data_IF_304500414340
#
_entry.id   IF_304500414340
#
_cell.length_a   1.000
_cell.length_b   1.000
_cell.length_c   1.000
_cell.angle_alpha   90.00
_cell.angle_beta   90.00
_cell.angle_gamma   90.00
#
_symmetry.space_group_name_H-M   'P 1'
#
loop_
_entity.id
_entity.type
_entity.pdbx_description
1 polymer ?
#
# COMPACT_ATOMS: atom_id res chain seq x y z
N UNK A 1 -17.30 8.14 -3.54
CA UNK A 1 -16.89 7.63 -2.14
C UNK A 1 -16.50 5.70 -2.57
N UNK A 2 -17.00 5.37 -4.10
CA UNK A 2 -17.10 3.94 -3.87
C UNK A 2 -15.36 3.43 -4.79
N UNK A 3 -15.42 4.26 -5.64
CA UNK A 3 -14.12 4.02 -6.71
C UNK A 3 -12.89 3.57 -6.14
N UNK A 4 -12.41 4.19 -4.98
CA UNK A 4 -10.81 3.72 -4.31
C UNK A 4 -11.43 2.89 -3.42
N UNK A 5 -11.60 2.38 -3.03
CA UNK A 5 -12.78 1.12 -2.06
C UNK A 5 -12.83 -0.11 -2.69
N UNK A 6 -13.48 -0.04 -4.09
CA UNK A 6 -13.41 -1.22 -4.68
C UNK A 6 -12.15 -1.97 -5.11
N UNK A 7 -10.80 -0.86 -5.15
CA UNK A 7 -9.24 -1.72 -5.08
C UNK A 7 -9.15 -2.67 -3.65
N UNK A 8 -9.94 -1.66 -2.74
CA UNK A 8 -9.66 -2.26 -1.57
C UNK A 8 -10.61 -3.51 -0.68
N UNK A 9 -11.98 -3.03 -1.11
CA UNK A 9 -12.97 -3.91 -1.06
C UNK A 9 -14.19 -3.41 -0.01
N UNK A 10 -15.48 -3.82 0.51
CA UNK A 10 -16.09 -2.95 0.99
C UNK A 10 -16.00 -3.19 3.01
N UNK A 11 -14.67 -3.44 2.80
CA UNK A 11 -14.48 -3.58 4.31
C UNK A 11 -13.91 -2.15 5.56
N UNK A 12 -13.22 -1.31 4.38
CA UNK A 12 -12.98 0.12 4.54
C UNK A 12 -14.37 0.73 5.14
N UNK A 13 -15.09 0.73 4.38
CA UNK A 13 -16.83 1.30 4.57
C UNK A 13 -17.26 1.39 5.88
N UNK A 14 -17.35 -0.87 6.44
CA UNK A 14 -18.10 -1.38 7.19
C UNK A 14 -16.81 -0.76 8.41
N UNK A 15 -15.89 -1.06 8.72
CA UNK A 15 -14.95 -0.20 9.36
C UNK A 15 -15.42 0.99 10.09
N UNK A 16 -15.29 2.24 8.98
CA UNK A 16 -15.54 3.47 9.31
C UNK A 16 -17.48 3.51 9.82
N UNK A 17 -17.65 2.98 9.20
CA UNK A 17 -19.65 2.75 9.69
C UNK A 17 -19.60 2.25 10.99
N UNK A 18 -18.67 0.80 11.11
CA UNK A 18 -18.50 0.40 12.87
C UNK A 18 -17.82 1.22 13.32
N UNK A 19 -16.76 2.22 13.54
CA UNK A 19 -16.01 3.58 14.01
C UNK A 19 -17.14 4.39 14.96
N UNK A 20 -18.24 5.16 13.46
CA UNK A 20 -18.64 5.52 14.01
C UNK A 20 -19.82 5.70 14.80
N UNK A 21 -20.80 4.27 14.65
CA UNK A 21 -21.79 3.80 15.95
C UNK A 21 -20.65 3.58 17.12
N UNK A 22 -19.37 3.17 17.06
CA UNK A 22 -18.75 2.99 18.47
C UNK A 22 -18.39 4.19 19.09
N UNK A 23 -18.12 5.71 18.48
CA UNK A 23 -18.44 6.64 18.99
C UNK A 23 -19.73 7.39 19.37
N UNK A 24 -20.85 7.29 18.58
CA UNK A 24 -21.88 8.14 18.94
C UNK A 24 -22.58 6.50 19.99
N UNK A 25 -22.30 5.39 20.46
CA UNK A 25 -23.01 4.20 21.31
C UNK A 25 -22.23 4.85 22.52
N UNK A 26 -21.00 5.36 22.50
CA UNK A 26 -19.45 5.78 23.30
C UNK A 26 -19.01 4.77 23.66
N UNK A 27 -18.93 3.36 22.95
CA UNK A 27 -18.19 2.36 23.28
C UNK A 27 -16.94 2.36 23.66
N UNK A 28 -15.82 3.70 23.04
CA UNK A 28 -14.53 3.91 23.42
C UNK A 28 -14.34 5.23 23.41
N UNK A 29 -13.61 6.03 24.43
CA UNK A 29 -13.29 7.18 24.59
C UNK A 29 -12.20 7.44 23.38
N UNK A 30 -12.44 8.52 22.37
CA UNK A 30 -11.50 8.56 20.98
C UNK A 30 -10.78 9.09 21.43
N UNK A 31 -10.80 9.76 22.66
CA UNK A 31 -9.64 11.39 23.01
C UNK A 31 -8.26 10.28 23.15
N UNK A 32 -8.73 8.79 23.79
CA UNK A 32 -7.35 8.42 24.51
C UNK A 32 -7.74 6.72 24.09
N UNK A 33 -8.52 6.12 22.79
CA UNK A 33 -8.14 5.38 22.71
C UNK A 33 -8.77 5.49 21.27
N UNK A 34 -7.99 3.77 20.37
CA UNK A 34 -8.67 4.30 18.82
C UNK A 34 -9.30 2.95 18.48
N UNK A 35 -10.22 3.04 17.50
CA UNK A 35 -11.43 2.19 17.10
C UNK A 35 -10.06 0.96 16.30
N UNK A 36 -10.61 -0.07 17.05
CA UNK A 36 -9.41 -1.54 16.58
C UNK A 36 -9.56 -1.73 15.30
N UNK A 37 -11.04 -1.73 14.72
CA UNK A 37 -11.32 -2.89 13.58
C UNK A 37 -10.84 -1.67 12.23
N UNK A 38 -11.00 0.01 12.60
CA UNK A 38 -10.49 0.96 11.51
C UNK A 38 -9.30 1.13 11.64
N UNK A 39 -7.98 0.79 12.87
CA UNK A 39 -7.04 1.13 12.89
C UNK A 39 -6.68 -0.43 12.18
N UNK A 40 -6.73 -1.60 11.73
CA UNK A 40 -6.58 -2.55 11.40
C UNK A 40 -6.60 -2.68 9.97
N UNK A 41 -7.94 -2.12 9.61
CA UNK A 41 -8.02 -1.89 8.12
C UNK A 41 -7.10 -0.85 7.42
N UNK A 42 -6.75 0.58 8.45
CA UNK A 42 -5.73 1.03 7.90
C UNK A 42 -4.25 0.88 7.68
N UNK A 43 -4.27 -0.13 8.95
CA UNK A 43 -2.98 -1.02 8.72
C UNK A 43 -2.25 -2.00 7.58
N UNK A 44 -3.58 -2.69 6.80
CA UNK A 44 -3.78 -3.57 5.91
C UNK A 44 -3.60 -2.75 4.70
N UNK A 45 -4.22 -1.39 4.82
CA UNK A 45 -3.52 -0.28 3.68
C UNK A 45 -2.50 -0.17 3.39
N UNK A 46 -1.84 0.62 4.30
CA UNK A 46 -0.18 0.99 4.00
C UNK A 46 0.19 -0.64 4.36
N UNK A 47 0.36 -1.67 4.50
CA UNK A 47 0.98 -2.99 4.19
C UNK A 47 0.60 -3.30 2.61
N UNK A 48 -0.40 -3.32 2.17
CA UNK A 48 -0.49 -3.38 1.25
C UNK A 48 0.45 -2.35 0.33
N UNK A 49 0.68 -1.40 0.32
CA UNK A 49 1.30 0.17 -0.77
C UNK A 49 2.94 -0.76 -0.03
N UNK A 50 2.89 -1.09 1.02
CA UNK A 50 4.25 -1.97 1.25
C UNK A 50 4.66 -2.69 0.26
N UNK A 51 4.72 -3.64 0.14
CA UNK A 51 4.16 -4.92 -0.67
C UNK A 51 4.01 -4.96 -1.87
N UNK A 52 3.47 -3.81 -2.34
CA UNK A 52 3.01 -3.40 -3.78
C UNK A 52 4.68 -2.48 -4.24
N UNK A 53 5.17 -1.75 -3.11
CA UNK A 53 6.35 -0.87 -3.97
C UNK A 53 7.94 -1.59 -3.55
N UNK A 54 7.47 -3.29 -2.83
CA UNK A 54 8.78 -4.12 -3.01
C UNK A 54 8.49 -5.78 -3.81
N UNK A 55 7.51 -4.98 -4.89
CA UNK A 55 7.34 -6.08 -5.66
C UNK A 55 8.59 -6.34 -6.54
N UNK A 56 9.20 -7.56 -6.33
CA UNK A 56 9.88 -8.10 -7.19
C UNK A 56 11.55 -7.32 -6.86
N UNK A 57 11.91 -6.88 -5.66
CA UNK A 57 13.02 -6.99 -5.04
C UNK A 57 12.71 -7.74 -3.55
N UNK A 58 13.83 -7.93 -3.45
CA UNK A 58 14.79 -9.43 -2.28
C UNK A 58 15.19 -8.42 -0.90
N UNK A 59 13.94 -7.92 -1.08
CA UNK A 59 13.96 -7.40 0.95
C UNK A 59 14.17 -8.02 1.41
N UNK A 60 15.27 -8.01 2.88
CA UNK A 60 15.39 -9.27 3.99
C UNK A 60 13.87 -8.99 5.03
N UNK A 61 13.79 -10.21 4.97
CA UNK A 61 12.70 -10.61 6.09
C UNK A 61 12.35 -9.87 7.13
N UNK A 62 13.27 -8.81 7.51
CA UNK A 62 13.17 -8.02 8.94
C UNK A 62 13.57 -6.94 8.76
N UNK A 63 13.81 -6.26 7.54
CA UNK A 63 13.46 -4.92 6.58
C UNK A 63 12.03 -4.81 7.02
N UNK A 64 10.97 -5.51 5.89
CA UNK A 64 9.96 -5.67 6.07
C UNK A 64 9.21 -5.94 6.70
N UNK A 65 9.33 -6.35 7.90
CA UNK A 65 8.63 -6.50 9.38
C UNK A 65 8.69 -5.20 10.07
N UNK A 66 10.16 -4.39 10.07
CA UNK A 66 10.00 -3.15 10.30
C UNK A 66 9.63 -2.02 10.23
N UNK A 67 9.66 -2.28 8.33
CA UNK A 67 8.72 -1.27 7.58
C UNK A 67 7.10 -1.19 8.24
N UNK A 68 6.62 -2.78 8.65
CA UNK A 68 5.19 -3.02 8.80
C UNK A 68 4.81 -2.32 10.24
N UNK A 69 5.96 -2.89 11.00
CA UNK A 69 5.58 -2.05 12.40
C UNK A 69 5.82 -0.26 12.39
N UNK A 70 6.68 0.07 11.75
CA UNK A 70 6.37 1.37 11.82
C UNK A 70 5.34 2.02 10.68
N UNK A 71 4.29 1.39 9.93
CA UNK A 71 3.26 1.68 9.28
C UNK A 71 1.85 1.33 10.38
N UNK A 72 2.14 0.14 11.56
CA UNK A 72 0.97 0.20 12.38
C UNK A 72 1.10 1.55 13.23
N UNK A 73 2.32 2.10 12.89
CA UNK A 73 2.51 3.28 14.57
C UNK A 73 1.51 4.51 13.34
N UNK A 74 1.88 4.53 12.91
CA UNK A 74 1.40 5.47 11.32
C UNK A 74 -0.29 5.59 11.58
N UNK A 75 -0.62 4.15 11.27
CA UNK A 75 -1.89 3.78 11.44
C UNK A 75 -2.68 4.39 12.53
N UNK A 76 -1.89 4.23 13.52
CA UNK A 76 -2.51 4.67 15.05
C UNK A 76 -2.52 5.62 15.00
N UNK A 77 -1.61 6.69 14.60
CA UNK A 77 -2.04 8.09 15.07
C UNK A 77 -3.03 8.36 13.76
N UNK A 78 -3.40 8.13 12.59
CA UNK A 78 -3.99 8.50 11.55
C UNK A 78 -5.19 7.84 11.95
N UNK A 79 -5.74 7.08 13.06
CA UNK A 79 -6.81 6.35 12.95
C UNK A 79 -7.49 7.09 14.58
N UNK A 80 -6.43 7.70 15.29
CA UNK A 80 -7.07 8.38 16.52
C UNK A 80 -7.33 9.75 16.26
N UNK A 81 -6.74 10.46 15.13
CA UNK A 81 -6.77 11.90 14.82
C UNK A 81 -8.29 11.99 14.29
N UNK A 82 -8.66 11.04 13.11
CA UNK A 82 -9.83 10.41 12.56
C UNK A 82 -10.63 10.40 13.50
N UNK A 83 -11.03 9.29 14.37
CA UNK A 83 -11.48 9.11 15.81
C UNK A 83 -12.24 10.02 16.87
N UNK A 84 -11.18 10.99 16.89
CA UNK A 84 -11.25 12.75 18.05
C UNK A 84 -12.00 13.74 16.88
N UNK A 85 -11.44 13.79 15.87
CA UNK A 85 -11.93 14.69 14.56
C UNK A 85 -13.50 14.25 14.24
N UNK A 86 -14.13 13.21 14.19
CA UNK A 86 -15.19 12.44 14.34
C UNK A 86 -16.03 13.02 15.38
N UNK A 87 -15.70 12.35 16.65
CA UNK A 87 -16.28 12.56 18.15
C UNK A 87 -16.37 14.05 18.36
N UNK A 88 -15.81 15.17 17.69
CA UNK A 88 -15.95 16.39 17.81
C UNK A 88 -17.32 16.66 17.50
N UNK A 89 -17.79 16.24 16.46
CA UNK A 89 -19.12 16.45 15.67
C UNK A 89 -20.29 16.14 16.35
N UNK A 90 -20.05 15.24 17.91
CA UNK A 90 -21.27 14.93 18.71
C UNK A 90 -22.10 15.55 19.40
N UNK A 91 -21.93 16.65 19.63
CA UNK A 91 -22.37 18.16 20.22
C UNK A 91 -23.14 18.43 18.96
N UNK A 92 -24.20 19.11 19.94
CA UNK A 92 -24.92 20.47 18.89
C UNK A 92 -23.92 21.48 19.83
N UNK A 93 -24.55 22.91 19.44
CA UNK A 93 -24.30 24.20 19.93
C UNK A 93 -24.91 24.57 21.11
N UNK A 94 -25.98 23.75 21.30
CA UNK A 94 -26.76 23.59 22.53
C UNK A 94 -25.87 22.72 24.04
N UNK A 95 -25.16 21.86 23.56
CA UNK A 95 -23.93 20.65 24.43
C UNK A 95 -24.84 19.27 24.68
N UNK A 96 -25.94 19.10 23.65
CA UNK A 96 -27.00 18.49 23.57
C UNK A 96 -26.36 17.18 22.28
N UNK A 97 -26.82 15.87 22.43
CA UNK A 97 -26.30 14.84 21.21
C UNK A 97 -27.10 14.89 20.33
N UNK A 98 -26.56 14.82 19.48
CA UNK A 98 -27.05 15.24 18.18
C UNK A 98 -27.80 13.99 17.37
N UNK A 99 -28.96 13.61 16.89
CA UNK A 99 -29.12 12.47 16.28
C UNK A 99 -27.92 11.66 15.77
N UNK A 100 -28.09 10.47 15.37
CA UNK A 100 -26.94 9.53 15.00
C UNK A 100 -27.34 9.99 13.06
N UNK A 101 -28.74 10.36 12.37
CA UNK A 101 -28.61 10.91 11.13
C UNK A 101 -28.06 12.17 11.15
N UNK A 102 -28.09 13.39 12.35
CA UNK A 102 -27.40 14.40 12.08
C UNK A 102 -25.71 14.46 12.32
N UNK A 103 -25.25 13.43 13.41
CA UNK A 103 -24.34 13.21 13.53
C UNK A 103 -23.47 12.44 12.45
N UNK A 104 -24.22 11.81 11.41
CA UNK A 104 -23.56 11.14 10.35
C UNK A 104 -23.44 11.61 8.64
N UNK A 105 -24.35 13.41 9.05
CA UNK A 105 -24.22 13.92 7.85
C UNK A 105 -22.89 15.04 8.39
N UNK A 106 -22.35 15.13 9.46
CA UNK A 106 -21.59 16.20 9.94
C UNK A 106 -20.14 15.82 10.07
N UNK A 107 -20.23 14.41 10.01
CA UNK A 107 -18.66 13.61 10.03
C UNK A 107 -18.71 13.19 8.47
N UNK A 108 -19.62 12.92 7.53
CA UNK A 108 -18.96 12.70 6.41
C UNK A 108 -18.43 13.35 5.22
N UNK A 109 -17.99 15.18 5.16
CA UNK A 109 -16.87 15.48 5.00
C UNK A 109 -15.31 15.43 5.95
N UNK A 110 -15.74 15.13 7.13
CA UNK A 110 -14.56 14.15 7.47
C UNK A 110 -13.74 13.15 7.19
N UNK A 111 -14.50 12.25 7.14
CA UNK A 111 -14.68 10.66 6.96
C UNK A 111 -13.97 10.95 5.49
N UNK A 112 -15.05 11.63 4.23
CA UNK A 112 -14.04 11.56 3.09
C UNK A 112 -12.64 12.33 3.00
N UNK A 113 -12.51 13.39 3.54
CA UNK A 113 -11.71 13.74 4.22
C UNK A 113 -9.95 13.10 4.00
N UNK A 114 -10.34 11.94 5.35
CA UNK A 114 -9.50 11.43 5.80
C UNK A 114 -8.95 10.06 4.90
N UNK A 115 -10.40 9.99 4.74
CA UNK A 115 -10.56 8.27 3.69
C UNK A 115 -10.19 8.41 2.48
N UNK A 116 -10.34 9.43 1.89
CA UNK A 116 -11.02 9.22 0.12
C UNK A 116 -9.63 10.10 -0.45
N UNK A 117 -9.50 11.40 0.28
CA UNK A 117 -8.75 12.13 -0.67
C UNK A 117 -7.30 12.08 0.11
N UNK A 118 -6.90 12.33 1.36
CA UNK A 118 -5.61 12.08 1.59
C UNK A 118 -5.29 10.48 2.41
N UNK A 119 -5.94 9.34 2.47
CA UNK A 119 -5.58 8.06 2.30
C UNK A 119 -5.39 7.73 0.90
N UNK A 120 -5.56 8.01 -0.24
CA UNK A 120 -5.13 7.54 -1.40
C UNK A 120 -3.46 8.69 -1.75
N UNK A 121 -4.01 9.63 -1.91
CA UNK A 121 -2.66 10.13 -1.33
C UNK A 121 -1.45 9.76 -0.45
N UNK A 122 -1.50 9.32 0.87
CA UNK A 122 -0.48 8.44 1.67
C UNK A 122 -0.83 7.41 1.03
N UNK A 123 -1.41 6.33 0.69
CA UNK A 123 -1.22 5.51 -0.35
C UNK A 123 -0.42 5.33 -0.98
N UNK A 124 -0.18 6.04 -2.49
CA UNK A 124 0.20 6.43 -3.34
C UNK A 124 1.57 6.22 -3.19
N UNK A 125 2.22 7.76 -1.83
CA UNK A 125 2.87 7.98 -1.51
C UNK A 125 3.69 7.35 -0.70
N UNK A 126 3.52 6.37 0.05
CA UNK A 126 3.86 4.93 0.83
C UNK A 126 4.25 3.70 -0.24
N UNK A 127 3.50 3.39 -1.16
CA UNK A 127 4.18 2.40 -2.89
C UNK A 127 5.43 2.78 -3.06
N UNK A 128 5.15 4.67 -3.46
CA UNK A 128 6.37 5.65 -3.72
C UNK A 128 8.05 5.03 -2.85
N UNK A 129 7.70 5.41 -1.43
CA UNK A 129 8.45 5.68 -0.84
C UNK A 129 9.37 4.21 -0.59
N UNK A 130 8.29 3.29 -0.36
CA UNK A 130 8.51 1.70 0.15
C UNK A 130 9.60 0.80 -1.82
N UNK A 131 9.33 1.59 -2.90
CA UNK A 131 9.60 1.18 -4.31
C UNK A 131 11.25 1.59 -3.90
N UNK A 132 10.88 3.44 -3.65
CA UNK A 132 12.37 4.21 -3.43
C UNK A 132 13.55 3.32 -2.41
N UNK A 133 12.57 2.96 -1.02
CA UNK A 133 13.60 2.50 -0.21
C UNK A 133 14.22 1.18 -0.51
N UNK A 134 13.72 0.16 -1.57
CA UNK A 134 13.88 -1.12 -2.39
C UNK A 134 15.00 -0.86 -3.12
N UNK A 135 14.82 -0.17 -4.15
CA UNK A 135 15.84 0.43 -4.91
C UNK A 135 17.13 1.29 -4.02
N UNK A 136 17.08 1.93 -3.31
CA UNK A 136 17.48 2.69 -2.44
C UNK A 136 18.64 1.14 -1.11
N UNK A 137 18.26 0.42 -1.29
CA UNK A 137 18.61 -1.21 -0.52
C UNK A 137 19.56 -1.87 -1.82
N UNK A 138 19.45 -1.78 -2.99
CA UNK A 138 19.30 -2.08 -3.83
C UNK A 138 21.28 -1.67 -4.35
N UNK A 139 21.32 0.03 -4.64
CA UNK A 139 22.15 0.70 -5.00
C UNK A 139 23.05 0.69 -3.57
N UNK A 140 22.62 0.28 -2.72
CA UNK A 140 24.03 0.73 -1.49
C UNK A 140 24.83 -0.82 -1.37
N UNK A 141 23.61 -2.31 -1.74
CA UNK A 141 24.19 -2.97 -1.91
C UNK A 141 25.49 -3.63 -3.32
N UNK A 142 25.10 -2.99 -4.26
CA UNK A 142 25.90 -3.02 -5.68
C UNK A 142 27.18 -1.51 -5.56
N UNK A 143 27.51 -0.85 -4.89
CA UNK A 143 28.10 0.38 -4.55
C UNK A 143 29.41 0.25 -5.19
N UNK A 144 29.97 -1.17 -4.78
CA UNK A 144 31.40 -1.54 -5.68
C UNK A 144 31.58 -1.37 -7.30
N UNK A 145 30.20 -1.90 -7.59
CA UNK A 145 30.36 -1.25 -9.29
C UNK A 145 29.45 -0.25 -9.27
N UNK A 146 28.31 0.17 -8.98
CA UNK A 146 28.04 1.36 -9.07
C UNK A 146 27.76 2.58 -8.10
N UNK A 147 28.87 3.16 -8.03
CA UNK A 147 28.95 3.70 -6.42
C UNK A 147 28.36 4.97 -6.35
N UNK A 148 27.61 5.70 -7.35
CA UNK A 148 27.07 6.76 -7.43
C UNK A 148 25.41 6.26 -8.03
N UNK A 149 24.54 7.46 -7.46
CA UNK A 149 23.28 7.62 -7.98
C UNK A 149 23.10 8.92 -8.48
N UNK A 150 21.82 8.66 -9.92
CA UNK A 150 21.78 9.76 -10.43
C UNK A 150 20.29 10.30 -10.12
N UNK A 151 19.86 11.82 -9.94
CA UNK A 151 18.55 12.06 -9.51
C UNK A 151 18.00 12.06 -11.34
N UNK A 152 17.05 11.84 -11.53
CA UNK A 152 16.42 11.58 -12.91
C UNK A 152 14.93 12.24 -12.98
N UNK A 153 14.84 13.48 -14.13
CA UNK A 153 13.87 14.27 -13.66
C UNK A 153 12.14 13.53 -13.34
N UNK A 154 11.37 14.60 -13.23
CA UNK A 154 10.04 14.14 -12.94
C UNK A 154 9.64 14.30 -14.37
N UNK A 155 8.74 13.11 -14.31
CA UNK A 155 7.56 12.17 -15.01
C UNK A 155 6.32 13.04 -15.20
N UNK A 156 6.12 13.72 -14.31
CA UNK A 156 4.94 14.32 -13.98
C UNK A 156 4.56 15.76 -15.21
N UNK A 157 3.30 16.11 -15.36
CA UNK A 157 2.83 16.95 -16.09
C UNK A 157 3.32 18.28 -15.90
N UNK A 158 3.05 18.39 -14.17
CA UNK A 158 3.96 20.00 -13.72
C UNK A 158 4.70 19.26 -12.60
N UNK A 159 5.98 19.62 -13.27
CA UNK A 159 7.30 19.00 -12.22
C UNK A 159 7.20 19.94 -10.77
N UNK A 160 7.57 19.22 -9.89
CA UNK A 160 7.96 20.80 -8.84
C UNK A 160 9.39 21.62 -8.93
N UNK A 161 9.22 22.71 -9.31
CA UNK A 161 10.21 23.15 -9.14
C UNK A 161 11.04 22.93 -7.92
N UNK A 162 10.97 23.02 -6.81
CA UNK A 162 12.08 22.55 -5.53
C UNK A 162 12.80 21.15 -6.04
N UNK A 163 12.44 20.14 -6.88
CA UNK A 163 13.39 19.08 -7.77
C UNK A 163 13.65 19.67 -8.51
N UNK A 164 13.75 20.30 -9.38
CA UNK A 164 14.52 20.44 -11.04
C UNK A 164 15.96 20.99 -10.43
N UNK A 165 16.28 21.40 -9.54
CA UNK A 165 17.93 21.93 -9.37
C UNK A 165 18.74 20.68 -9.04
N UNK A 166 18.28 19.50 -9.04
CA UNK A 166 18.98 17.96 -8.52
C UNK A 166 18.35 17.04 -9.68
N UNK A 167 18.24 17.75 -11.19
CA UNK A 167 17.85 16.65 -12.20
C UNK A 167 18.99 16.53 -12.93
N UNK A 168 19.44 15.49 -13.22
CA UNK A 168 20.43 14.95 -13.97
C UNK A 168 21.75 15.23 -13.13
N UNK A 169 21.83 15.87 -11.39
CA UNK A 169 23.18 15.64 -10.84
C UNK A 169 23.43 14.14 -10.20
N UNK A 170 24.48 13.88 -9.64
CA UNK A 170 25.22 12.58 -8.96
C UNK A 170 25.62 13.07 -8.28
N UNK A 171 25.38 11.92 -6.82
CA UNK A 171 26.16 11.95 -5.79
C UNK A 171 26.83 10.19 -5.88
N UNK A 172 27.61 10.47 -5.06
CA UNK A 172 27.98 8.88 -4.18
C UNK A 172 26.60 8.27 -3.29
N UNK A 173 26.56 6.90 -3.42
CA UNK A 173 25.65 6.28 -2.66
C UNK A 173 25.60 6.71 -1.12
N UNK A 174 26.06 6.50 -0.63
CA UNK A 174 26.57 6.85 0.47
C UNK A 174 26.66 8.49 0.89
N UNK A 175 26.48 8.93 0.47
CA UNK A 175 26.62 10.88 0.71
C UNK A 175 25.35 11.48 1.41
N UNK A 176 25.52 12.01 2.37
CA UNK A 176 24.50 12.05 3.49
C UNK A 176 23.11 12.94 2.48
N UNK A 177 23.23 13.95 1.84
CA UNK A 177 22.24 14.66 0.42
C UNK A 177 21.21 13.30 0.45
N UNK A 178 21.24 12.26 0.39
CA UNK A 178 20.31 11.20 0.80
C UNK A 178 19.54 10.78 1.86
N UNK A 179 20.08 11.35 2.93
CA UNK A 179 19.21 11.41 3.96
C UNK A 179 17.74 12.43 3.89
N UNK A 180 18.49 13.72 3.57
CA UNK A 180 17.59 15.17 3.32
C UNK A 180 16.60 15.02 2.33
N UNK A 181 17.54 14.51 1.07
CA UNK A 181 16.44 14.61 -0.14
C UNK A 181 16.73 13.40 -0.76
N UNK A 182 15.59 12.86 -1.12
CA UNK A 182 15.35 12.03 -2.41
C UNK A 182 14.39 11.97 -3.19
N UNK A 183 14.10 11.23 -4.05
CA UNK A 183 12.95 11.00 -5.14
C UNK A 183 11.71 10.58 -4.02
N UNK A 184 10.33 11.41 -3.68
CA UNK A 184 9.46 11.28 -2.96
C UNK A 184 9.53 11.55 -1.70
N UNK A 185 10.37 12.88 -1.15
CA UNK A 185 10.21 13.34 -0.01
C UNK A 185 9.34 14.64 -0.35
N UNK A 186 8.43 14.34 -0.91
CA UNK A 186 7.40 15.81 -1.49
C UNK A 186 5.74 14.80 -1.89
N UNK A 187 4.70 15.54 -1.24
CA UNK A 187 3.72 14.63 -2.06
C UNK A 187 3.21 14.64 -3.25
N UNK A 188 3.33 13.76 -3.25
CA UNK A 188 3.13 13.46 -5.03
C UNK A 188 4.21 13.60 -6.10
N UNK A 189 5.24 13.89 -5.58
CA UNK A 189 6.58 13.21 -6.57
C UNK A 189 6.48 12.37 -7.50
N UNK A 190 7.22 12.78 -8.41
CA UNK A 190 7.23 11.73 -9.28
C UNK A 190 8.70 11.52 -9.96
N UNK A 191 9.59 12.31 -9.14
CA UNK A 191 11.04 11.90 -9.61
C UNK A 191 11.34 10.39 -9.53
N UNK A 192 12.79 10.06 -10.26
CA UNK A 192 13.39 9.19 -9.98
C UNK A 192 14.68 9.31 -9.70
N UNK A 193 15.42 8.06 -10.05
CA UNK A 193 17.11 8.07 -9.60
C UNK A 193 17.29 6.31 -9.93
N UNK A 194 18.88 6.66 -10.36
CA UNK A 194 19.21 4.94 -10.88
C UNK A 194 20.74 5.37 -10.38
N UNK A 195 21.07 4.09 -9.92
CA UNK A 195 22.62 3.85 -9.63
C UNK A 195 23.54 4.14 -11.06
N UNK A 196 24.34 4.41 -10.79
CA UNK A 196 25.61 4.67 -11.95
C UNK A 196 27.05 4.88 -11.71
N UNK A 197 28.01 4.32 -12.76
CA UNK A 197 29.14 4.74 -12.71
C UNK A 197 29.77 5.97 -13.12
N UNK A 198 28.56 7.06 -13.30
CA UNK A 198 29.27 8.68 -13.94
C UNK A 198 30.13 9.22 -12.83
N UNK A 199 30.83 10.02 -12.98
CA UNK A 199 31.27 11.03 -12.01
C UNK A 199 30.41 11.65 -11.52
N UNK A 200 30.43 12.18 -9.94
CA UNK A 200 30.02 12.88 -9.11
C UNK A 200 30.00 14.18 -9.97
N UNK A 201 29.25 14.78 -10.23
CA UNK A 201 28.95 15.99 -10.29
C UNK A 201 29.24 17.30 -9.39
N UNK A 202 29.25 18.81 -10.01
CA UNK A 202 29.41 20.07 -9.04
C UNK A 202 27.88 20.11 -8.61
N UNK A 203 28.12 19.42 -7.20
CA UNK A 203 26.69 20.01 -6.49
C UNK A 203 26.72 20.48 -5.75
N UNK A 204 28.02 21.62 -5.79
CA UNK A 204 28.15 22.77 -4.78
C UNK A 204 26.72 23.72 -4.54
N UNK A 205 26.07 24.07 -3.36
CA UNK A 205 25.31 25.18 -3.47
C UNK A 205 23.56 24.24 -3.79
N UNK A 206 23.91 22.84 -3.69
CA UNK A 206 22.79 22.17 -4.13
C UNK A 206 22.75 21.16 -2.73
N UNK A 207 21.40 21.26 -1.83
CA UNK A 207 21.03 20.91 -0.76
C UNK A 207 21.74 22.03 0.29
N UNK A 208 20.80 22.07 1.30
CA UNK A 208 20.55 23.33 2.32
C UNK A 208 19.58 23.89 2.65
N UNK A 209 18.89 24.72 3.14
CA UNK A 209 17.57 24.94 3.64
C UNK A 209 16.84 25.59 3.06
N UNK A 210 16.63 25.27 1.83
CA UNK A 210 15.97 26.45 0.91
C UNK A 210 14.52 25.48 0.49
N UNK A 211 15.00 23.78 0.74
CA UNK A 211 14.21 23.23 0.32
C UNK A 211 13.98 21.80 1.09
N UNK A 212 13.07 22.08 2.38
CA UNK A 212 13.07 20.85 2.86
C UNK A 212 11.89 19.64 2.47
N UNK A 213 12.01 18.77 2.58
CA UNK A 213 10.81 17.71 2.29
C UNK A 213 9.84 17.95 2.97
N UNK A 214 8.60 17.39 2.58
CA UNK A 214 7.43 17.72 2.88
C UNK A 214 6.98 17.10 4.24
N UNK A 215 6.39 17.59 5.41
CA UNK A 215 6.41 17.04 6.50
C UNK A 215 5.91 15.84 6.77
N UNK A 216 5.85 15.19 7.60
CA UNK A 216 5.82 13.29 7.11
C UNK A 216 6.68 12.91 6.28
N UNK A 217 7.83 13.37 5.42
CA UNK A 217 7.87 12.72 4.55
C UNK A 217 9.91 12.53 4.59
N UNK A 218 10.29 13.22 6.23
CA UNK A 218 11.50 13.18 6.26
C UNK A 218 12.01 11.88 6.04
N UNK A 219 13.28 12.05 6.36
CA UNK A 219 14.64 10.99 6.44
C UNK A 219 14.17 9.73 5.37
N UNK A 220 15.28 8.89 5.30
CA UNK A 220 15.64 7.65 3.94
C UNK A 220 14.86 6.76 4.79
N UNK A 221 13.72 5.95 4.13
CA UNK A 221 12.72 4.93 4.02
C UNK A 221 13.56 3.52 4.46
N UNK A 222 15.12 3.62 3.52
CA UNK A 222 15.59 2.45 3.15
C UNK A 222 16.49 2.21 4.58
N UNK A 223 17.07 3.25 5.59
CA UNK A 223 17.55 3.14 6.40
C UNK A 223 16.72 3.46 8.03
N UNK A 224 15.42 3.95 7.82
CA UNK A 224 15.09 4.53 8.87
C UNK A 224 14.07 3.44 9.05
N UNK A 225 13.67 2.36 8.16
CA UNK A 225 12.38 1.80 7.77
C UNK A 225 10.82 2.61 8.08
N UNK A 226 10.72 3.78 7.54
CA UNK A 226 9.53 4.88 8.17
C UNK A 226 9.32 5.18 6.52
N UNK A 227 8.01 5.00 6.23
CA UNK A 227 7.24 5.41 5.25
C UNK A 227 7.08 6.41 5.36
N UNK A 228 6.72 7.35 7.02
CA UNK A 228 5.88 8.67 7.45
C UNK A 228 7.04 8.95 8.36
N UNK A 229 7.40 10.08 8.53
CA UNK A 229 7.86 10.13 9.42
C UNK A 229 7.45 11.11 10.63
N UNK A 230 7.77 11.39 12.06
CA UNK A 230 7.52 11.48 12.95
C UNK A 230 7.29 13.14 13.08
N UNK A 231 7.51 13.56 12.04
CA UNK A 231 6.68 15.16 11.60
C UNK A 231 5.17 15.23 11.01
N UNK A 232 5.11 14.09 10.32
CA UNK A 232 3.70 14.11 10.09
C UNK A 232 2.41 15.09 10.98
N UNK A 233 1.63 15.68 10.53
CA UNK A 233 0.14 16.62 11.19
C UNK A 233 -0.41 15.62 11.46
N UNK A 234 -0.57 13.83 11.44
CA UNK A 234 -1.02 13.19 12.84
C UNK A 234 -0.49 12.88 14.09
N UNK A 235 1.07 13.28 14.04
CA UNK A 235 1.76 13.40 15.44
C UNK A 235 1.65 14.28 16.26
N UNK A 236 1.79 13.67 17.35
CA UNK A 236 1.95 15.26 18.66
C UNK A 236 2.94 16.03 18.23
N UNK A 237 3.20 17.32 18.11
CA UNK A 237 4.20 17.80 18.31
C UNK A 237 5.00 18.07 19.13
N UNK A 238 4.85 18.00 20.11
CA UNK A 238 5.81 17.41 21.23
C UNK A 238 4.67 16.76 22.30
N UNK A 239 5.57 15.86 23.37
CA UNK A 239 4.82 15.47 24.38
C UNK A 239 3.76 16.24 25.48
N UNK A 240 3.86 17.31 25.40
CA UNK A 240 3.76 18.13 26.45
C UNK A 240 2.29 18.51 25.39
N UNK A 241 1.97 18.45 24.70
CA UNK A 241 0.84 18.47 23.55
C UNK A 241 0.08 17.03 23.42
N UNK A 242 0.73 15.89 23.85
CA UNK A 242 0.28 14.60 23.47
C UNK A 242 -1.10 14.08 24.51
N UNK A 243 -2.32 13.95 23.87
CA UNK A 243 -3.35 13.44 24.55
C UNK A 243 -3.13 12.37 25.37
N UNK A 244 -1.70 11.40 24.98
CA UNK A 244 -1.48 10.06 25.77
C UNK A 244 -0.81 10.48 27.14
N UNK A 245 -0.38 11.69 27.19
CA UNK A 245 0.88 12.12 27.99
C UNK A 245 1.19 11.13 29.41
N UNK A 246 2.43 10.58 29.92
CA UNK A 246 2.83 9.99 30.74
C UNK A 246 3.14 8.49 30.78
N UNK A 247 3.14 8.03 29.37
CA UNK A 247 3.78 6.47 29.03
C UNK A 247 4.77 6.69 27.54
N UNK A 248 6.12 6.03 28.64
CA UNK A 248 7.09 5.60 27.01
C UNK A 248 7.12 4.69 26.32
N UNK A 249 6.91 4.60 25.27
CA UNK A 249 6.65 3.80 24.43
C UNK A 249 7.84 3.25 23.77
N UNK A 250 9.34 2.35 24.08
CA UNK A 250 9.82 2.10 23.13
C UNK A 250 9.45 1.10 22.29
N UNK A 251 8.37 1.59 21.25
CA UNK A 251 8.38 0.22 20.22
C UNK A 251 9.44 0.07 19.14
N UNK A 252 10.40 0.97 19.24
CA UNK A 252 11.43 0.36 18.38
C UNK A 252 13.24 0.30 18.61
N UNK A 253 13.77 -0.52 18.43
CA UNK A 253 15.13 -0.63 19.47
C UNK A 253 16.09 0.54 18.48
N UNK A 254 15.32 0.85 17.27
CA UNK A 254 16.73 1.69 15.79
C UNK A 254 16.06 3.59 16.34
N UNK A 255 15.07 3.88 17.11
CA UNK A 255 14.68 5.08 16.75
C UNK A 255 15.06 6.10 18.31
N UNK A 256 15.76 7.24 18.01
CA UNK A 256 16.77 7.93 18.79
C UNK A 256 15.49 8.54 19.50
N UNK A 257 14.47 8.62 19.44
CA UNK A 257 13.34 10.27 20.01
C UNK A 257 12.28 9.48 20.14
N UNK A 258 11.76 8.75 21.46
CA UNK A 258 10.94 8.15 22.08
C UNK A 258 9.25 8.98 22.11
N UNK A 259 8.67 8.80 20.72
CA UNK A 259 7.66 9.74 20.67
C UNK A 259 6.14 9.69 21.14
N UNK A 260 6.06 8.20 21.72
CA UNK A 260 5.28 7.40 21.54
C UNK A 260 4.51 7.38 23.21
N UNK A 261 3.53 8.17 23.95
CA UNK A 261 3.55 7.99 25.07
C UNK A 261 1.66 7.46 25.09
N UNK A 262 1.66 6.45 25.28
CA UNK A 262 0.58 5.66 25.75
C UNK A 262 0.29 4.29 25.38
N UNK A 263 -0.32 3.89 26.69
CA UNK A 263 -0.60 2.52 27.05
C UNK A 263 -1.66 2.18 25.71
N UNK A 264 -2.83 2.69 25.73
CA UNK A 264 -3.98 2.07 25.04
C UNK A 264 -3.39 1.85 23.70
N UNK A 265 -2.82 3.11 23.03
CA UNK A 265 -2.36 3.00 21.66
C UNK A 265 -1.07 1.56 21.38
N UNK A 266 -0.41 1.53 22.72
CA UNK A 266 0.33 0.22 22.72
C UNK A 266 -0.29 -0.94 22.48
N UNK A 267 -1.00 -1.22 23.40
CA UNK A 267 -2.08 -2.24 23.88
C UNK A 267 -2.72 -2.37 21.85
N UNK A 268 -3.13 -1.42 21.51
CA UNK A 268 -3.64 -1.85 20.09
C UNK A 268 -2.91 -2.34 19.33
N UNK A 269 -1.86 -1.23 18.94
CA UNK A 269 -0.84 -1.84 17.74
C UNK A 269 -0.35 -3.41 18.47
N UNK A 270 -0.14 -3.82 19.50
CA UNK A 270 0.37 -4.64 19.88
C UNK A 270 -0.80 -6.18 20.11
N UNK A 271 -1.93 -5.73 19.88
CA UNK A 271 -3.08 -6.41 19.53
C UNK A 271 -3.08 -6.99 17.79
N UNK A 272 -3.07 -5.54 17.09
CA UNK A 272 -3.27 -5.66 15.84
C UNK A 272 -1.98 -6.08 14.99
N UNK A 273 -0.91 -6.06 15.80
CA UNK A 273 0.62 -6.45 15.13
C UNK A 273 0.41 -8.62 14.98
N UNK A 274 0.40 -8.59 16.41
CA UNK A 274 0.13 -10.06 16.75
C UNK A 274 -1.45 -10.93 15.98
N UNK A 275 -2.70 -9.96 15.63
CA UNK A 275 -3.77 -10.37 14.63
C UNK A 275 -2.86 -10.68 13.74
N UNK A 276 -2.36 -9.28 12.95
CA UNK A 276 -2.09 -9.48 11.47
C UNK A 276 -0.65 -10.13 11.31
N UNK A 277 -0.25 -10.57 12.61
CA UNK A 277 1.58 -11.85 12.20
C UNK A 277 1.02 -12.62 12.06
N UNK A 278 -0.67 -13.43 12.65
CA UNK A 278 -1.35 -14.60 13.20
C UNK A 278 -1.73 -14.58 11.36
N UNK A 279 -2.53 -14.05 11.73
CA UNK A 279 -3.34 -13.73 9.64
C UNK A 279 -2.27 -13.76 8.75
N UNK A 280 -1.20 -13.17 8.88
CA UNK A 280 -0.01 -13.66 7.35
C UNK A 280 0.48 -14.60 7.63
N UNK A 281 0.88 -15.43 8.89
CA UNK A 281 1.42 -16.68 8.57
C UNK A 281 0.67 -17.63 8.15
N UNK A 282 -0.70 -17.24 8.53
CA UNK A 282 -1.60 -18.05 8.56
C UNK A 282 -1.94 -18.42 6.56
N UNK A 283 -1.97 -17.11 6.16
CA UNK A 283 -2.05 -17.06 4.86
C UNK A 283 -1.08 -17.08 3.93
N UNK A 284 0.47 -17.43 4.39
CA UNK A 284 1.20 -17.51 4.20
C UNK A 284 1.71 -18.84 3.88
N UNK A 285 1.34 -19.82 5.15
CA UNK A 285 1.29 -21.41 4.66
C UNK A 285 0.49 -21.82 4.10
N UNK A 286 -1.10 -21.29 3.97
CA UNK A 286 -1.81 -21.63 2.86
C UNK A 286 -1.71 -21.43 1.73
N UNK A 287 -0.67 -20.40 1.23
CA UNK A 287 -0.21 -19.87 0.18
C UNK A 287 0.83 -21.13 -0.21
N UNK A 288 1.38 -21.50 0.97
CA UNK A 288 2.88 -22.36 0.14
C UNK A 288 2.15 -23.87 0.12
N UNK A 289 1.36 -24.39 0.84
CA UNK A 289 0.56 -25.84 1.06
C UNK A 289 0.03 -25.56 -0.31
N UNK A 290 -0.92 -24.30 -1.20
CA UNK A 290 -1.58 -24.59 -2.18
C UNK A 290 -0.50 -23.91 -3.68
N UNK A 291 0.68 -23.62 -3.55
CA UNK A 291 1.48 -23.63 -4.53
C UNK A 291 2.15 -24.92 -4.51
N UNK A 292 2.50 -25.90 -3.61
CA UNK A 292 3.14 -27.19 -3.90
C UNK A 292 1.81 -28.27 -4.59
N UNK A 293 0.68 -28.06 -3.93
CA UNK A 293 -0.47 -28.72 -4.68
C UNK A 293 -0.67 -28.63 -5.62
N UNK A 294 -0.17 -27.22 -6.28
CA UNK A 294 -0.49 -26.85 -7.90
C UNK A 294 0.20 -27.87 -9.15
N UNK A 295 1.56 -28.13 -8.78
CA UNK A 295 2.12 -29.16 -9.73
C UNK A 295 0.72 -30.70 -9.97
N UNK A 296 0.32 -31.12 -8.47
CA UNK A 296 -0.11 -32.36 -8.82
C UNK A 296 -1.70 -32.02 -9.18
N UNK A 297 -2.45 -30.58 -9.65
CA UNK A 297 -3.50 -30.73 -10.09
C UNK A 297 -3.57 -31.27 -11.35
N UNK A 298 -4.46 -32.13 -11.84
CA UNK A 298 -5.12 -32.87 -13.05
C UNK A 298 -5.53 -31.96 -13.69
N UNK A 299 -4.71 -30.90 -14.64
CA UNK A 299 -6.03 -29.41 -15.32
C UNK A 299 -5.45 -30.18 -17.20
N UNK A 300 -6.24 -30.32 -18.03
CA UNK A 300 -6.06 -29.90 -19.36
C UNK A 300 -5.57 -29.31 -19.16
N UNK A 301 -4.00 -28.76 -20.30
CA UNK A 301 -2.92 -27.86 -20.59
C UNK A 301 -3.05 -27.20 -21.50
N UNK A 302 -3.51 -26.16 -21.48
CA UNK A 302 -4.03 -24.95 -20.39
C UNK A 302 -5.67 -25.66 -20.47
N UNK A 303 -6.25 -25.49 -19.15
CA UNK A 303 -7.62 -25.05 -19.33
C UNK A 303 -8.12 -24.00 -20.20
N UNK A 304 -9.26 -23.96 -20.84
CA UNK A 304 -9.43 -22.96 -21.75
C UNK A 304 -11.23 -22.66 -22.18
N UNK A 305 -11.16 -21.59 -22.26
CA UNK A 305 -12.94 -21.36 -21.66
C UNK A 305 -13.26 -19.95 -23.05
N UNK A 306 -13.70 -20.21 -24.15
CA UNK A 306 -14.03 -19.35 -25.30
C UNK A 306 -15.84 -18.73 -24.96
N UNK A 307 -15.85 -17.35 -25.03
CA UNK A 307 -17.39 -17.04 -24.76
C UNK A 307 -17.24 -15.44 -25.53
N UNK A 308 -18.25 -14.91 -25.80
CA UNK A 308 -18.80 -14.01 -26.29
C UNK A 308 -18.65 -12.63 -25.23
N UNK A 309 -18.67 -12.95 -24.29
CA UNK A 309 -18.56 -12.30 -22.74
C UNK A 309 -17.57 -11.90 -22.54
N UNK A 310 -16.53 -12.89 -22.64
CA UNK A 310 -15.40 -12.40 -22.36
C UNK A 310 -14.65 -10.83 -23.70
N UNK A 311 -13.92 -10.15 -23.09
CA UNK A 311 -13.24 -9.15 -24.01
C UNK A 311 -12.46 -9.61 -24.82
N UNK A 312 -11.91 -10.50 -24.95
CA UNK A 312 -10.73 -11.05 -26.25
C UNK A 312 -11.61 -12.11 -26.95
N UNK A 313 -12.47 -12.52 -26.28
CA UNK A 313 -13.44 -14.25 -26.29
C UNK A 313 -12.87 -15.34 -26.07
N UNK A 314 -11.32 -15.16 -25.45
CA UNK A 314 -10.96 -16.58 -24.48
C UNK A 314 -9.93 -16.40 -24.11
N UNK A 315 -10.39 -17.02 -22.39
CA UNK A 315 -9.36 -17.02 -21.40
C UNK A 315 -8.67 -18.28 -21.15
N UNK A 316 -7.30 -18.46 -20.82
CA UNK A 316 -6.32 -19.55 -20.46
C UNK A 316 -6.24 -19.61 -19.60
N UNK A 317 -6.25 -20.74 -18.22
CA UNK A 317 -5.91 -21.26 -17.47
C UNK A 317 -4.61 -22.08 -17.31
N UNK A 318 -3.26 -21.77 -16.79
CA UNK A 318 -2.43 -23.22 -16.93
C UNK A 318 -2.19 -22.88 -15.52
N UNK A 319 -1.48 -24.25 -14.91
CA UNK A 319 -0.62 -24.53 -13.39
C UNK A 319 -0.14 -22.68 -13.46
N UNK A 320 0.94 -22.56 -14.34
CA UNK A 320 1.34 -21.29 -13.99
C UNK A 320 0.28 -19.88 -13.69
N UNK A 321 -0.41 -19.75 -14.25
CA UNK A 321 -1.76 -18.72 -13.92
C UNK A 321 -2.00 -18.97 -12.54
N UNK A 322 -2.22 -20.20 -12.34
CA UNK A 322 -2.52 -20.64 -10.79
C UNK A 322 -1.94 -20.25 -9.62
N UNK A 323 -0.48 -20.65 -10.10
CA UNK A 323 0.45 -20.18 -9.28
C UNK A 323 0.63 -18.74 -8.67
N UNK A 324 0.52 -17.90 -10.07
CA UNK A 324 0.30 -16.41 -9.85
C UNK A 324 -0.45 -15.94 -9.12
N UNK A 325 -2.11 -16.46 -9.47
CA UNK A 325 -3.11 -16.32 -8.30
C UNK A 325 -2.90 -16.31 -7.18
N UNK A 326 -2.48 -17.25 -6.58
CA UNK A 326 -2.20 -17.97 -5.66
C UNK A 326 -1.01 -16.95 -4.59
N UNK A 327 -0.42 -16.58 -5.70
CA UNK A 327 0.71 -15.38 -4.64
C UNK A 327 0.31 -14.06 -4.40
N UNK A 328 -0.83 -13.84 -5.93
CA UNK A 328 -1.47 -12.50 -5.63
C UNK A 328 -2.51 -12.53 -4.83
N UNK A 329 -3.01 -13.62 -4.11
CA UNK A 329 -4.00 -13.61 -3.32
C UNK A 329 -4.22 -12.66 -2.22
N UNK A 330 -4.82 -11.73 -2.31
CA UNK A 330 -5.30 -11.28 -0.77
C UNK A 330 -5.68 -11.82 0.53
N UNK A 331 -6.26 -12.95 0.48
CA UNK A 331 -7.08 -13.81 1.80
C UNK A 331 -7.30 -15.15 1.42
N UNK A 332 -7.45 -15.91 2.20
CA UNK A 332 -7.37 -17.11 2.38
C UNK A 332 -8.60 -17.84 1.30
N UNK A 333 -9.79 -17.15 1.06
CA UNK A 333 -10.52 -17.18 0.18
C UNK A 333 -10.24 -17.50 -0.99
N UNK A 334 -9.26 -16.37 -1.65
CA UNK A 334 -8.68 -16.20 -2.63
C UNK A 334 -7.89 -17.10 -3.22
N UNK A 335 -7.31 -17.85 -2.22
CA UNK A 335 -6.53 -18.76 -2.13
C UNK A 335 -7.67 -20.00 -2.91
N UNK A 336 -8.15 -20.25 -2.15
CA UNK A 336 -9.16 -21.26 -2.56
C UNK A 336 -9.85 -21.21 -3.47
N UNK A 337 -10.24 -20.05 -4.15
CA UNK A 337 -10.84 -20.02 -5.81
C UNK A 337 -9.90 -20.17 -6.54
N UNK A 338 -8.16 -19.22 -6.21
CA UNK A 338 -7.08 -19.56 -7.47
C UNK A 338 -6.93 -21.12 -7.60
N UNK A 339 -7.29 -21.71 -6.56
CA UNK A 339 -7.01 -23.24 -6.67
C UNK A 339 -7.79 -23.85 -7.45
N UNK A 340 -8.80 -23.64 -7.98
CA UNK A 340 -10.33 -24.28 -8.67
C UNK A 340 -10.26 -23.27 -9.83
N UNK A 341 -9.46 -21.95 -10.47
CA UNK A 341 -9.85 -21.12 -10.98
C UNK A 341 -10.47 -21.89 -12.58
N UNK A 342 -9.41 -23.20 -13.04
CA UNK A 342 -10.08 -23.62 -13.89
C UNK A 342 -11.45 -24.13 -14.03
N UNK A 343 -12.33 -23.73 -12.89
CA UNK A 343 -13.66 -24.53 -12.98
C UNK A 343 -14.38 -23.24 -12.87
N UNK A 344 -13.67 -22.25 -12.97
CA UNK A 344 -14.95 -20.51 -12.76
C UNK A 344 -14.92 -19.84 -13.90
N UNK A 345 -13.94 -20.19 -14.92
CA UNK A 345 -13.29 -19.49 -16.55
C UNK A 345 -14.76 -19.21 -17.35
N UNK A 346 -15.81 -20.15 -16.84
CA UNK A 346 -17.10 -19.59 -17.79
C UNK A 346 -17.79 -18.99 -16.94
N UNK A 347 -17.70 -18.57 -15.59
CA UNK A 347 -18.44 -18.06 -14.64
C UNK A 347 -17.95 -16.16 -14.63
N UNK A 348 -16.27 -16.46 -15.29
CA UNK A 348 -15.95 -14.46 -15.81
C UNK A 348 -16.76 -13.72 -16.16
N UNK A 349 -17.45 -12.26 -15.26
CA UNK A 349 -18.10 -11.41 -16.50
C UNK A 349 -16.83 -10.16 -16.47
N UNK A 350 -17.00 -9.99 -18.12
CA UNK A 350 -16.01 -8.50 -17.90
C UNK A 350 -16.71 -7.42 -17.28
N UNK A 351 -15.64 -6.62 -16.73
CA UNK A 351 -16.30 -5.37 -16.41
C UNK A 351 -15.71 -4.43 -16.67
N UNK A 352 -14.04 -3.99 -17.36
CA UNK A 352 -13.12 -3.54 -17.47
C UNK A 352 -12.40 -3.37 -17.69
N UNK A 353 -11.42 -2.41 -18.78
CA UNK A 353 -9.84 -2.85 -19.12
C UNK A 353 -9.12 -1.61 -18.16
N UNK A 354 -7.97 -2.35 -17.72
CA UNK A 354 -6.89 -1.35 -17.04
C UNK A 354 -5.44 -1.51 -17.56
N UNK A 355 -5.02 -0.04 -18.46
CA UNK A 355 -3.92 0.49 -18.91
C UNK A 355 -2.56 -0.59 -17.63
N UNK A 356 -1.14 -1.27 -18.09
CA UNK A 356 -0.47 -1.14 -17.51
C UNK A 356 0.28 0.24 -17.03
N UNK A 357 0.84 -0.02 -16.02
CA UNK A 357 0.93 1.14 -15.70
C UNK A 357 2.48 1.36 -15.35
N UNK A 358 2.65 0.42 -15.85
CA UNK A 358 4.13 0.51 -16.02
C UNK A 358 4.64 -0.59 -17.23
N UNK A 359 4.99 -0.34 -18.23
CA UNK A 359 5.36 -1.04 -19.31
C UNK A 359 7.03 -1.82 -19.51
N UNK A 360 7.50 -2.84 -18.70
CA UNK A 360 8.81 -3.46 -18.21
C UNK A 360 8.58 -4.28 -19.39
N UNK A 361 10.51 -4.11 -19.84
CA UNK A 361 11.00 -5.32 -20.99
C UNK A 361 10.44 -6.20 -20.40
N UNK A 362 10.32 -7.18 -19.46
CA UNK A 362 9.71 -8.13 -19.64
C UNK A 362 8.23 -8.24 -19.83
N UNK A 363 7.15 -7.64 -19.28
CA UNK A 363 6.08 -7.18 -20.11
C UNK A 363 5.55 -7.61 -21.51
N UNK A 364 6.40 -6.73 -22.06
CA UNK A 364 6.24 -6.58 -23.32
C UNK A 364 7.43 -7.82 -23.79
N UNK A 365 7.92 -8.55 -23.46
CA UNK A 365 8.78 -9.99 -23.74
C UNK A 365 7.68 -10.75 -23.94
N UNK A 366 6.75 -10.68 -22.88
CA UNK A 366 5.53 -11.52 -22.76
C UNK A 366 4.31 -11.38 -23.78
N UNK A 367 4.37 -10.28 -24.40
CA UNK A 367 2.90 -10.28 -25.30
C UNK A 367 2.03 -9.33 -24.72
N UNK A 368 2.44 -8.70 -23.64
CA UNK A 368 1.41 -8.24 -23.04
C UNK A 368 0.44 -6.99 -23.39
N UNK A 369 -0.26 -7.07 -23.69
CA UNK A 369 -1.42 -5.52 -24.27
C UNK A 369 -1.96 -4.74 -23.08
N UNK A 370 -2.61 -4.93 -22.26
CA UNK A 370 -3.83 -4.61 -21.60
C UNK A 370 -4.16 -5.81 -20.24
N UNK A 371 -4.33 -4.81 -19.15
CA UNK A 371 -4.99 -6.30 -17.91
C UNK A 371 -6.81 -6.00 -18.73
N UNK A 372 -7.17 -7.11 -18.23
CA UNK A 372 -8.37 -7.11 -18.23
C UNK A 372 -9.67 -7.51 -16.80
N UNK A 373 -10.21 -6.85 -16.32
CA UNK A 373 -11.13 -7.07 -15.27
C UNK A 373 -12.37 -7.69 -15.11
N UNK A 374 -12.46 -8.92 -14.48
CA UNK A 374 -13.99 -9.19 -14.15
C UNK A 374 -14.13 -9.71 -12.96
N UNK A 375 -15.61 -9.78 -12.73
CA UNK A 375 -16.64 -10.14 -11.68
C UNK A 375 -16.59 -12.04 -11.40
N UNK A 376 -16.22 -12.33 -10.63
CA UNK A 376 -16.42 -13.77 -10.31
C UNK A 376 -17.47 -14.24 -9.22
N UNK A 377 -18.90 -14.78 -9.01
CA UNK A 377 -19.18 -15.27 -8.36
C UNK A 377 -19.33 -16.62 -7.62
N UNK A 378 -18.61 -17.06 -6.44
CA UNK A 378 -18.38 -18.13 -6.02
C UNK A 378 -19.47 -18.15 -4.55
N UNK A 379 -20.28 -19.14 -4.61
CA UNK A 379 -21.42 -18.78 -3.38
C UNK A 379 -22.32 -17.83 -3.31
N UNK A 380 -21.68 -17.70 -2.02
CA UNK A 380 -22.41 -15.84 -1.87
C UNK A 380 -21.02 -15.09 -1.77
N UNK A 381 -20.46 -14.73 -2.53
CA UNK A 381 -19.03 -13.81 -2.60
C UNK A 381 -19.08 -13.64 -3.74
N UNK A 382 -17.97 -12.26 -4.07
CA UNK A 382 -18.04 -11.90 -5.04
C UNK A 382 -16.70 -11.63 -5.23
N UNK A 383 -15.73 -12.13 -6.29
CA UNK A 383 -14.21 -11.75 -6.17
C UNK A 383 -14.38 -10.48 -7.76
N UNK A 384 -12.99 -10.07 -7.91
CA UNK A 384 -12.23 -9.32 -9.00
C UNK A 384 -11.51 -10.19 -9.34
N UNK A 385 -11.32 -10.60 -10.53
CA UNK A 385 -10.39 -11.42 -11.36
C UNK A 385 -9.40 -10.48 -12.39
N UNK A 386 -8.45 -10.16 -11.93
CA UNK A 386 -7.96 -9.03 -13.02
C UNK A 386 -6.59 -10.61 -14.06
N UNK A 387 -7.33 -10.05 -15.25
CA UNK A 387 -6.05 -11.05 -15.58
C UNK A 387 -5.54 -10.65 -17.37
N UNK A 388 -4.32 -10.99 -17.41
CA UNK A 388 -3.18 -10.10 -18.48
C UNK A 388 -3.81 -10.77 -19.89
N UNK A 389 -4.47 -9.76 -20.76
CA UNK A 389 -4.45 -9.80 -22.54
C UNK A 389 -2.96 -10.09 -22.77
N UNK A 390 -2.45 -11.13 -23.45
CA UNK A 390 -1.41 -11.63 -24.14
C UNK A 390 -1.55 -12.05 -25.62
N UNK A 391 -0.44 -11.54 -26.39
CA UNK A 391 -0.59 -11.96 -27.71
C UNK A 391 -0.12 -13.03 -27.96
N UNK A 392 -0.44 -13.95 -28.55
CA UNK A 392 0.34 -15.14 -28.88
C UNK A 392 1.42 -14.86 -30.44
N UNK A 393 2.59 -15.19 -30.08
CA UNK A 393 3.70 -14.84 -31.17
C UNK A 393 3.37 -15.22 -32.54
N UNK A 394 2.37 -16.68 -32.39
CA UNK A 394 2.10 -17.41 -33.49
C UNK A 394 1.11 -17.73 -34.20
N UNK A 395 0.17 -17.25 -33.78
CA UNK A 395 -1.80 -16.55 -34.12
C UNK A 395 -1.83 -15.51 -34.28
N UNK A 396 -0.61 -14.34 -33.81
CA UNK A 396 -1.25 -13.43 -33.21
C UNK A 396 -2.24 -12.85 -32.78
N UNK A 397 -3.71 -13.76 -32.47
CA UNK A 397 -4.52 -13.40 -31.79
C UNK A 397 -4.31 -13.01 -29.71
N UNK A 398 -5.13 -12.26 -29.29
CA UNK A 398 -5.31 -11.95 -28.26
C UNK A 398 -5.37 -13.31 -26.81
N UNK A 399 -4.88 -13.70 -25.86
CA UNK A 399 -5.80 -14.74 -24.88
C UNK A 399 -5.80 -13.96 -23.81
N UNK A 400 -6.68 -14.36 -22.64
CA UNK A 400 -6.73 -13.66 -21.57
C UNK A 400 -5.86 -14.97 -20.91
N UNK A 401 -5.18 -14.52 -19.14
CA UNK A 401 -4.77 -15.22 -18.60
C UNK A 401 -5.13 -14.22 -16.84
N UNK A 402 -5.22 -15.34 -16.32
CA UNK A 402 -5.76 -15.47 -14.84
C UNK A 402 -4.36 -14.74 -14.17
N UNK A 403 -4.47 -13.43 -13.37
CA UNK A 403 -3.30 -13.19 -12.70
C UNK A 403 -3.60 -12.92 -11.42
N UNK A 404 -4.19 -11.84 -11.14
CA UNK A 404 -4.41 -11.84 -9.76
C UNK A 404 -5.91 -11.88 -9.37
N UNK A 405 -6.22 -11.95 -8.24
CA UNK A 405 -7.93 -12.56 -7.14
C UNK A 405 -8.05 -11.81 -6.24
N UNK A 406 -8.84 -10.55 -5.68
CA UNK A 406 -8.80 -10.28 -4.74
C UNK A 406 -10.45 -10.37 -4.11
N UNK A 407 -11.07 -10.33 -3.03
CA UNK A 407 -12.90 -9.98 -3.02
C UNK A 407 -12.97 -8.63 -2.92
N UNK A 408 -14.29 -9.13 -3.61
CA UNK A 408 -14.89 -7.56 -3.63
C UNK A 408 -15.62 -7.26 -2.32
#
# INVERSE_FOLDING_TARGET
MLEFFEGFGNANGEALAAALRNIYERRYDPRTQIDAELFEEVCRIFDAATDAGFSGSEAGGDFMEQLRTNNAVFAAFKTHRMGRDMAAQLIDENGEVKSFQQFRRDVEPIADHHVEAWLRTEYDTAIKRAHRAAEMRQFMAEADVLPNIRWLPSTAVNPRESHMPFYDHVWPVDDPFWEEHKPGDEWGCQCGWEATDDPVTDNSGLGGERIEPSPGLKGNPARTAQLFSDDHPYFPSDCSKCAFKGVQLTLFTNRTKDCYHCKNILKAVQKAEKTLTTKRAELAEKKSDATSRVSRLSLPTPAVHSSTELKYGTVMCSKSDIRQLVYHAADAESVDVSMKMDRYLDRLRFERVEEPKHFTGKKQSRGLVEYTVYELEVGKQTFVVKCEARTNRETSEIYEHPYSIYRK
#
